data_IF_860177493992
#
_entry.id   IF_860177493992
#
_cell.length_a   1.000
_cell.length_b   1.000
_cell.length_c   1.000
_cell.angle_alpha   90.00
_cell.angle_beta   90.00
_cell.angle_gamma   90.00
#
_symmetry.space_group_name_H-M   'P 1'
#
loop_
_entity.id
_entity.type
_entity.pdbx_description
1 polymer ?
#
# COMPACT_ATOMS: atom_id res chain seq x y z
N UNK A 1 0.11 3.13 16.03
CA UNK A 1 -1.06 3.22 15.58
C UNK A 1 -1.23 1.96 14.64
N UNK A 2 -0.87 1.17 13.82
CA UNK A 2 -1.29 -0.09 13.34
C UNK A 2 -1.27 -0.84 14.10
N UNK A 3 -0.58 -1.33 14.89
CA UNK A 3 -0.31 -2.66 15.99
C UNK A 3 -1.82 -1.73 17.05
N UNK A 4 -2.28 -0.92 17.20
CA UNK A 4 -3.37 -0.66 18.22
C UNK A 4 -4.74 -1.27 17.28
N UNK A 5 -4.92 -0.67 16.16
CA UNK A 5 -5.80 -1.16 15.76
C UNK A 5 -6.01 -2.50 15.44
N UNK A 6 -4.79 -3.23 15.31
CA UNK A 6 -5.26 -4.62 15.00
C UNK A 6 -5.34 -5.60 16.42
N UNK A 7 -5.01 -4.93 17.09
CA UNK A 7 -5.13 -5.69 19.06
C UNK A 7 -6.55 -5.16 18.92
N UNK A 8 -7.44 -4.13 18.55
CA UNK A 8 -9.07 -3.93 18.39
C UNK A 8 -9.63 -5.31 17.72
N UNK A 9 -8.73 -4.98 16.84
CA UNK A 9 -10.03 -6.13 15.72
C UNK A 9 -9.80 -7.21 16.35
N UNK A 10 -8.81 -8.02 17.04
CA UNK A 10 -8.20 -9.23 17.20
C UNK A 10 -9.54 -9.33 18.64
N UNK A 11 -9.94 -8.24 19.61
CA UNK A 11 -10.44 -8.76 20.83
C UNK A 11 -11.62 -8.45 20.04
N UNK A 12 -12.16 -7.78 19.56
CA UNK A 12 -13.47 -7.97 18.86
C UNK A 12 -14.45 -9.01 17.92
N UNK A 13 -13.21 -9.52 16.97
CA UNK A 13 -13.41 -10.62 16.27
C UNK A 13 -13.56 -12.14 17.77
N UNK A 14 -12.42 -12.11 18.30
CA UNK A 14 -12.54 -12.82 19.42
C UNK A 14 -13.68 -12.72 20.05
N UNK A 15 -14.64 -11.76 20.23
CA UNK A 15 -15.65 -11.63 21.07
C UNK A 15 -16.76 -12.12 19.78
N UNK A 16 -16.82 -12.09 18.84
CA UNK A 16 -17.95 -12.47 17.26
C UNK A 16 -17.75 -13.71 17.78
N UNK A 17 -16.86 -14.65 17.65
CA UNK A 17 -16.95 -15.62 17.82
C UNK A 17 -16.56 -16.86 18.78
N UNK A 18 -16.19 -16.19 19.77
CA UNK A 18 -16.47 -17.03 21.22
C UNK A 18 -17.09 -15.94 22.17
N UNK A 19 -18.22 -15.24 22.14
CA UNK A 19 -18.52 -14.38 23.33
C UNK A 19 -18.72 -14.69 24.81
N UNK A 20 -18.61 -16.03 24.86
CA UNK A 20 -18.79 -16.62 26.33
C UNK A 20 -17.16 -17.18 26.83
N UNK A 21 -15.96 -17.01 25.86
CA UNK A 21 -14.71 -16.59 26.02
C UNK A 21 -14.16 -16.00 26.61
N UNK A 22 -14.66 -14.51 26.38
CA UNK A 22 -14.09 -13.23 26.82
C UNK A 22 -14.28 -12.58 27.99
N UNK A 23 -13.62 -12.95 28.86
CA UNK A 23 -14.18 -12.34 29.94
C UNK A 23 -13.00 -11.12 30.83
N UNK A 24 -13.45 -10.70 31.90
CA UNK A 24 -12.30 -9.87 32.45
C UNK A 24 -12.00 -9.18 32.04
N UNK A 25 -10.24 -8.50 31.90
CA UNK A 25 -10.27 -7.09 31.10
C UNK A 25 -10.48 -6.74 29.99
N UNK A 26 -10.47 -8.27 28.82
CA UNK A 26 -10.57 -8.12 27.30
C UNK A 26 -12.20 -7.58 27.19
N UNK A 27 -13.45 -8.30 27.92
CA UNK A 27 -14.56 -7.52 27.70
C UNK A 27 -14.66 -5.97 28.37
N UNK A 28 -14.17 -5.38 29.20
CA UNK A 28 -13.72 -4.65 29.60
C UNK A 28 -13.67 -3.53 28.45
N UNK A 29 -12.38 -4.00 27.97
CA UNK A 29 -11.59 -3.00 26.72
C UNK A 29 -12.67 -3.07 25.36
N UNK A 30 -13.24 -4.18 25.27
CA UNK A 30 -13.95 -4.29 24.59
C UNK A 30 -15.42 -3.74 24.12
N UNK A 31 -16.00 -3.53 25.58
CA UNK A 31 -17.15 -2.30 25.55
C UNK A 31 -16.80 -0.91 25.61
N UNK A 32 -15.55 -0.56 26.05
CA UNK A 32 -14.75 0.34 26.06
C UNK A 32 -14.83 1.06 24.78
N UNK A 33 -14.21 0.12 23.78
CA UNK A 33 -13.78 0.29 22.41
C UNK A 33 -15.19 0.49 22.00
N UNK A 34 -16.26 0.09 21.96
CA UNK A 34 -17.46 -0.20 21.31
C UNK A 34 -17.96 1.60 22.04
N UNK A 35 -18.19 1.59 22.99
CA UNK A 35 -18.32 3.52 23.10
C UNK A 35 -17.94 4.32 22.47
N UNK A 36 -15.89 4.21 22.57
CA UNK A 36 -15.58 4.95 21.49
C UNK A 36 -16.03 5.30 19.90
N UNK A 37 -16.60 4.32 19.72
CA UNK A 37 -17.59 4.36 18.64
C UNK A 37 -18.99 4.52 18.65
N UNK A 38 -19.64 4.79 19.33
CA UNK A 38 -20.71 5.46 20.43
C UNK A 38 -22.32 4.31 19.37
N UNK A 39 -21.42 2.61 19.95
CA UNK A 39 -22.08 1.31 19.14
C UNK A 39 -22.03 0.50 20.79
N UNK A 40 -23.14 -0.49 20.26
CA UNK A 40 -23.28 -1.06 21.66
C UNK A 40 -22.87 -3.12 21.25
N UNK A 41 -21.71 -3.39 22.02
CA UNK A 41 -20.97 -4.93 21.40
C UNK A 41 -21.64 -5.86 21.65
N UNK A 42 -22.86 -6.23 22.07
CA UNK A 42 -24.39 -7.22 22.56
C UNK A 42 -24.99 -6.72 20.69
N UNK A 43 -24.55 -5.81 20.07
CA UNK A 43 -25.78 -5.40 18.88
C UNK A 43 -24.61 -6.15 17.87
N UNK A 44 -25.37 -7.55 17.15
CA UNK A 44 -24.18 -8.38 15.96
C UNK A 44 -23.92 -7.17 14.75
N UNK A 45 -24.90 -6.42 14.53
CA UNK A 45 -24.83 -5.28 12.97
C UNK A 45 -23.93 -4.41 13.62
N UNK A 46 -23.89 -4.04 14.96
CA UNK A 46 -22.57 -2.65 15.40
C UNK A 46 -21.78 -3.19 15.54
N UNK A 47 -21.40 -4.84 15.71
CA UNK A 47 -19.97 -5.03 15.92
C UNK A 47 -19.48 -5.69 14.21
N UNK A 48 -20.26 -5.86 13.61
CA UNK A 48 -20.08 -6.34 12.28
C UNK A 48 -19.40 -5.07 11.42
N UNK A 49 -20.20 -4.01 12.18
CA UNK A 49 -20.16 -2.41 11.43
C UNK A 49 -18.25 -2.00 11.89
N UNK A 50 -17.99 -2.47 13.06
CA UNK A 50 -17.21 -1.84 13.41
C UNK A 50 -15.67 -2.75 13.04
N UNK A 51 -16.25 -3.75 12.89
CA UNK A 51 -15.20 -4.97 12.47
C UNK A 51 -14.80 -4.75 11.13
N UNK A 52 -15.85 -4.68 10.28
CA UNK A 52 -15.39 -4.08 9.00
C UNK A 52 -14.75 -3.26 8.49
N UNK A 53 -14.86 -1.66 9.58
CA UNK A 53 -13.96 -0.55 9.40
C UNK A 53 -12.88 -0.68 9.68
N UNK A 54 -12.24 -1.73 10.52
CA UNK A 54 -11.36 -1.71 11.19
C UNK A 54 -10.08 -2.58 10.42
N UNK A 55 -10.87 -3.58 9.56
CA UNK A 55 -10.35 -4.30 9.04
C UNK A 55 -9.99 -3.61 7.55
N UNK A 56 -11.12 -2.47 7.13
CA UNK A 56 -10.62 -1.60 5.73
C UNK A 56 -9.05 -0.73 6.13
N UNK A 57 -9.15 -0.39 7.81
CA UNK A 57 -7.96 0.27 7.94
C UNK A 57 -6.59 -0.37 7.99
N UNK A 58 -6.62 -1.63 8.81
CA UNK A 58 -5.77 -2.47 8.54
C UNK A 58 -5.04 -2.39 7.14
N UNK A 59 -5.77 -2.89 5.78
CA UNK A 59 -5.40 -3.40 4.86
C UNK A 59 -4.72 -1.76 4.36
N UNK A 60 -5.88 -0.43 4.19
CA UNK A 60 -5.13 0.81 4.43
C UNK A 60 -3.61 0.68 4.57
N UNK A 61 -3.63 0.71 5.74
CA UNK A 61 -2.10 1.37 6.72
C UNK A 61 -1.36 0.12 6.23
N UNK A 62 -1.62 -0.99 6.20
CA UNK A 62 -0.74 -2.05 5.82
C UNK A 62 -0.10 -1.77 4.58
N UNK A 63 -1.19 -1.49 3.57
CA UNK A 63 -0.36 -1.11 1.72
C UNK A 63 0.56 0.00 1.59
N UNK A 64 0.35 1.40 2.86
CA UNK A 64 0.69 2.42 3.25
C UNK A 64 2.41 2.22 3.67
N UNK A 65 2.60 0.85 4.36
CA UNK A 65 4.01 0.74 5.40
C UNK A 65 4.52 -0.15 4.05
N UNK A 66 3.80 -1.28 3.42
CA UNK A 66 4.60 -1.67 1.59
C UNK A 66 4.69 -0.60 1.07
N UNK A 67 3.84 0.40 0.29
CA UNK A 67 4.62 1.08 -0.52
C UNK A 67 5.90 1.95 0.10
N UNK A 68 5.78 2.23 1.54
CA UNK A 68 6.92 3.16 1.80
C UNK A 68 8.49 2.49 2.26
N UNK A 69 8.24 1.04 2.29
CA UNK A 69 9.31 0.42 1.91
C UNK A 69 9.74 0.23 0.95
N UNK A 70 8.71 -0.39 0.03
CA UNK A 70 9.09 -0.42 -1.34
C UNK A 70 10.04 0.81 -2.16
N UNK A 71 9.47 1.70 -1.77
CA UNK A 71 10.26 3.11 -2.09
C UNK A 71 11.50 3.43 -1.76
N UNK A 72 11.35 3.07 -0.91
CA UNK A 72 12.72 3.10 0.76
C UNK A 72 13.66 2.74 0.13
N UNK A 73 13.52 1.03 -0.29
CA UNK A 73 14.40 0.25 -1.00
C UNK A 73 14.65 0.69 -2.60
N UNK A 74 13.51 1.05 -3.50
CA UNK A 74 14.00 1.57 -4.69
C UNK A 74 14.86 2.73 -4.64
N UNK A 75 14.64 3.65 -3.57
CA UNK A 75 15.42 4.82 -3.77
C UNK A 75 17.08 4.45 -3.31
N UNK A 76 17.38 3.66 -2.80
CA UNK A 76 18.71 3.08 -1.92
C UNK A 76 19.24 2.21 -3.33
N UNK A 77 18.54 1.33 -4.06
CA UNK A 77 19.22 0.90 -5.37
C UNK A 77 19.13 1.60 -6.45
N UNK A 78 18.18 2.61 -6.89
CA UNK A 78 18.38 3.59 -7.53
C UNK A 78 19.75 4.74 -7.47
N UNK A 79 20.00 4.93 -6.44
CA UNK A 79 20.83 5.64 -5.99
C UNK A 79 22.00 6.17 -7.25
N UNK A 80 22.72 4.55 -6.97
CA UNK A 80 24.07 4.51 -7.79
C UNK A 80 23.50 5.23 -9.83
N UNK A 81 22.58 4.95 -10.37
CA UNK A 81 21.77 5.08 -11.45
C UNK A 81 21.30 6.69 -11.07
N UNK A 82 20.94 7.27 -10.32
CA UNK A 82 20.47 8.99 -10.66
C UNK A 82 22.16 9.57 -9.79
N UNK A 83 23.23 9.06 -9.43
CA UNK A 83 24.17 9.47 -9.17
C UNK A 83 24.91 9.67 -10.68
N UNK A 84 25.06 8.53 -11.23
CA UNK A 84 25.48 8.54 -12.92
C UNK A 84 24.75 8.74 -14.02
N UNK A 85 23.67 9.30 -14.10
CA UNK A 85 22.25 9.59 -14.63
C UNK A 85 22.77 10.82 -15.84
N UNK A 86 23.64 11.54 -15.29
CA UNK A 86 24.09 12.73 -15.79
C UNK A 86 25.31 11.85 -17.21
N UNK A 87 25.99 11.01 -16.90
CA UNK A 87 26.79 10.56 -17.09
C UNK A 87 26.57 9.60 -18.30
N UNK A 88 25.49 8.97 -17.96
CA UNK A 88 24.26 8.06 -18.74
C UNK A 88 23.85 7.87 -19.70
N UNK A 89 23.71 9.59 -19.92
CA UNK A 89 22.67 10.56 -21.08
C UNK A 89 23.37 10.91 -21.63
N UNK A 90 24.59 11.67 -21.13
CA UNK A 90 25.80 12.28 -21.90
C UNK A 90 25.98 11.26 -23.13
N UNK A 91 26.59 10.17 -22.82
CA UNK A 91 27.17 9.27 -22.89
C UNK A 91 26.09 8.42 -24.08
N UNK A 92 24.94 8.59 -24.40
CA UNK A 92 23.56 8.45 -24.90
C UNK A 92 23.56 9.38 -26.32
N UNK A 93 24.16 11.12 -25.72
CA UNK A 93 23.81 11.71 -26.85
C UNK A 93 25.23 12.10 -27.56
N UNK A 94 26.89 11.67 -26.50
CA UNK A 94 27.78 11.35 -27.50
C UNK A 94 27.76 10.37 -28.39
N UNK A 95 26.92 9.03 -28.27
CA UNK A 95 26.83 8.23 -29.44
C UNK A 95 25.51 8.31 -30.16
N UNK A 96 25.10 9.53 -30.02
CA UNK A 96 23.71 9.78 -31.00
C UNK A 96 24.33 10.85 -32.01
N UNK A 97 25.73 10.79 -32.20
CA UNK A 97 25.70 10.99 -33.48
C UNK A 97 25.89 9.86 -34.33
N UNK A 98 24.86 9.84 -34.70
CA UNK A 98 24.44 8.72 -35.63
C UNK A 98 24.25 9.72 -37.46
N UNK A 99 25.11 9.63 -38.20
CA UNK A 99 25.62 9.95 -39.49
C UNK A 99 24.65 9.33 -39.86
N UNK A 100 22.99 8.69 -39.98
CA UNK A 100 22.16 8.08 -40.58
C UNK A 100 21.45 8.75 -41.51
N UNK A 101 21.77 8.99 -42.35
CA UNK A 101 20.90 10.28 -43.57
C UNK A 101 20.16 8.69 -43.79
N UNK A 102 18.74 8.69 -43.78
CA UNK A 102 18.60 7.53 -43.96
C UNK A 102 17.37 8.64 -44.98
N UNK A 103 17.17 7.85 -46.24
CA UNK A 103 16.67 8.58 -47.76
C UNK A 103 15.11 8.65 -47.19
N UNK A 104 14.41 9.85 -46.95
CA UNK A 104 13.15 10.40 -47.10
C UNK A 104 11.92 8.90 -47.48
N UNK A 105 12.40 8.20 -48.67
CA UNK A 105 11.76 7.51 -49.25
C UNK A 105 11.58 5.80 -48.67
N UNK A 106 12.90 6.21 -47.71
CA UNK A 106 12.79 4.73 -47.05
C UNK A 106 12.00 4.92 -45.75
N UNK A 107 11.88 5.98 -45.00
CA UNK A 107 10.62 6.78 -43.82
C UNK A 107 9.50 6.55 -44.23
N UNK A 108 9.21 7.14 -46.11
CA UNK A 108 7.80 6.85 -45.95
C UNK A 108 6.86 5.60 -46.59
N UNK A 109 7.94 4.23 -47.05
CA UNK A 109 7.76 3.46 -47.35
C UNK A 109 7.64 2.53 -45.86
N UNK A 110 8.66 2.64 -45.08
CA UNK A 110 8.55 1.97 -43.51
C UNK A 110 6.37 2.07 -42.95
N UNK A 111 6.45 3.47 -42.90
CA UNK A 111 5.34 3.75 -42.45
C UNK A 111 3.86 3.56 -43.24
N UNK A 112 4.10 3.11 -44.20
CA UNK A 112 2.76 2.88 -45.46
C UNK A 112 3.10 1.32 -45.56
N UNK A 113 3.87 0.30 -44.83
CA UNK A 113 3.76 -0.95 -44.56
C UNK A 113 3.25 -1.24 -43.16
N UNK A 114 3.14 0.06 -42.19
CA UNK A 114 2.25 -0.39 -40.63
C UNK A 114 1.01 -0.13 -40.89
#
# INVERSE_FOLDING_TARGET
>A
MIKKIIYIDLILSKYKDESKSVKGKDLKDARRIMRSYGLILDVPKDLQKVISSLSDRIIIYGDKIRKYAKRKLFRRENAKFELYRGRFYRYLSDKAETTVDVPAEEIKNTWSKM
#
